data_IF_677394288843
#
_entry.id   IF_677394288843
#
_cell.length_a   1.000
_cell.length_b   1.000
_cell.length_c   1.000
_cell.angle_alpha   90.00
_cell.angle_beta   90.00
_cell.angle_gamma   90.00
#
_symmetry.space_group_name_H-M   'P 1'
#
loop_
_entity.id
_entity.type
_entity.pdbx_description
1 polymer ?
#
# COMPACT_ATOMS: atom_id res chain seq x y z
N UNK A 1 -56.99 -0.73 11.07
CA UNK A 1 -56.53 0.16 9.93
C UNK A 1 -57.25 1.18 9.47
N UNK A 2 -57.96 1.72 10.85
CA UNK A 2 -58.91 2.82 10.48
C UNK A 2 -58.17 4.21 11.36
N UNK A 3 -57.19 3.62 12.34
CA UNK A 3 -56.32 4.55 13.65
C UNK A 3 -54.97 5.18 13.02
N UNK A 4 -54.16 4.71 11.94
CA UNK A 4 -53.21 4.77 11.12
C UNK A 4 -53.30 5.96 10.37
N UNK A 5 -54.45 5.92 9.85
CA UNK A 5 -54.89 7.47 8.60
C UNK A 5 -54.80 8.79 9.47
N UNK A 6 -54.91 8.94 10.69
CA UNK A 6 -55.29 10.06 11.48
C UNK A 6 -53.51 10.51 11.52
N UNK A 7 -53.22 10.37 12.19
CA UNK A 7 -51.61 11.07 12.38
C UNK A 7 -50.74 11.17 11.26
N UNK A 8 -50.82 10.48 9.57
CA UNK A 8 -50.06 10.73 8.98
C UNK A 8 -50.79 12.65 8.56
N UNK A 9 -52.13 13.19 8.57
CA UNK A 9 -52.18 13.87 7.99
C UNK A 9 -51.83 15.43 8.91
N UNK A 10 -50.69 15.73 9.70
CA UNK A 10 -50.68 16.80 10.67
C UNK A 10 -49.18 17.09 10.36
N UNK A 11 -48.25 16.04 9.48
CA UNK A 11 -47.10 16.44 9.35
C UNK A 11 -46.60 16.28 8.08
N UNK A 12 -46.74 16.46 6.77
CA UNK A 12 -46.87 16.71 5.83
C UNK A 12 -47.09 18.45 5.23
N UNK A 13 -47.12 19.15 5.66
CA UNK A 13 -46.57 21.01 5.48
C UNK A 13 -45.46 21.10 5.04
N UNK A 14 -44.70 21.39 3.78
CA UNK A 14 -43.67 21.62 3.18
C UNK A 14 -42.85 20.77 3.09
N UNK A 15 -43.23 19.83 1.43
CA UNK A 15 -41.68 18.82 0.97
C UNK A 15 -42.00 18.94 -0.35
N UNK A 16 -41.06 19.54 -1.42
CA UNK A 16 -41.07 19.62 -2.42
C UNK A 16 -41.56 18.40 -3.37
N UNK A 17 -42.30 18.59 -4.27
CA UNK A 17 -42.82 17.27 -5.47
C UNK A 17 -41.74 16.53 -5.75
N UNK A 18 -40.15 17.08 -6.09
CA UNK A 18 -39.17 15.98 -6.49
C UNK A 18 -38.42 15.39 -5.59
N UNK A 19 -39.53 15.42 -3.80
CA UNK A 19 -38.68 14.59 -2.64
C UNK A 19 -39.74 13.48 -2.33
N UNK A 20 -41.20 13.70 -3.24
CA UNK A 20 -42.20 12.07 -3.12
C UNK A 20 -42.09 11.64 -3.95
N UNK A 21 -41.37 11.97 -5.17
CA UNK A 21 -41.10 11.00 -6.41
C UNK A 21 -40.46 10.37 -6.15
N UNK A 22 -38.77 11.02 -5.84
CA UNK A 22 -37.47 9.50 -5.20
C UNK A 22 -38.02 8.57 -4.23
N UNK A 23 -38.63 8.97 -2.76
CA UNK A 23 -38.82 8.07 -2.24
C UNK A 23 -40.04 7.41 -2.56
N UNK A 24 -41.19 7.23 -3.42
CA UNK A 24 -42.03 6.35 -4.11
C UNK A 24 -40.98 5.38 -5.24
N UNK A 25 -39.99 5.68 -5.55
CA UNK A 25 -39.46 4.91 -6.36
C UNK A 25 -38.24 3.81 -5.39
N UNK A 26 -38.01 4.48 -4.46
CA UNK A 26 -36.98 3.77 -3.71
C UNK A 26 -38.13 2.63 -2.74
N UNK A 27 -39.17 3.17 -2.23
CA UNK A 27 -40.27 2.00 -1.75
C UNK A 27 -40.82 1.06 -2.85
N UNK A 28 -40.61 1.48 -4.18
CA UNK A 28 -41.25 0.72 -5.03
C UNK A 28 -39.79 -0.65 -5.73
N UNK A 29 -38.44 -0.17 -5.39
CA UNK A 29 -37.37 -0.69 -5.70
C UNK A 29 -37.27 -2.09 -4.10
N UNK A 30 -37.39 -1.28 -2.90
CA UNK A 30 -37.06 -2.13 -1.90
C UNK A 30 -38.14 -3.42 -1.74
N UNK A 31 -39.13 -3.25 -2.55
CA UNK A 31 -40.48 -4.08 -2.47
C UNK A 31 -40.22 -5.29 -3.28
N UNK A 32 -39.51 -4.75 -4.66
CA UNK A 32 -39.22 -5.54 -5.55
C UNK A 32 -37.92 -6.61 -5.14
N UNK A 33 -36.97 -5.97 -4.22
CA UNK A 33 -35.86 -6.84 -4.26
C UNK A 33 -36.25 -7.92 -2.62
N UNK A 34 -36.97 -7.42 -2.13
CA UNK A 34 -37.79 -8.49 -0.67
C UNK A 34 -38.51 -9.62 -1.15
N UNK A 35 -39.39 -9.61 -2.49
CA UNK A 35 -39.97 -10.53 -3.42
C UNK A 35 -38.92 -11.32 -3.87
N UNK A 36 -38.15 -11.23 -4.28
CA UNK A 36 -36.31 -11.48 -5.03
C UNK A 36 -35.66 -12.98 -3.87
N UNK A 37 -35.80 -12.02 -2.68
CA UNK A 37 -35.52 -12.96 -1.38
C UNK A 37 -35.46 -14.00 -0.92
N UNK A 38 -37.26 -13.94 -1.57
CA UNK A 38 -37.73 -15.00 -0.39
C UNK A 38 -38.35 -16.05 -1.46
N UNK A 39 -38.09 -16.48 -2.65
CA UNK A 39 -38.29 -17.32 -3.49
C UNK A 39 -36.93 -18.54 -3.98
N UNK A 40 -35.63 -18.01 -2.82
CA UNK A 40 -34.56 -19.09 -3.33
C UNK A 40 -33.96 -19.44 -2.25
N UNK A 41 -35.17 -20.23 -0.85
CA UNK A 41 -34.06 -20.33 -0.02
C UNK A 41 -35.24 -21.77 0.07
N UNK A 42 -35.25 -23.16 -0.08
CA UNK A 42 -35.57 -24.46 0.60
C UNK A 42 -35.65 -25.49 -0.71
N UNK A 43 -34.31 -25.87 -0.53
CA UNK A 43 -34.26 -27.50 -1.37
C UNK A 43 -32.84 -27.96 -0.47
N UNK A 44 -33.73 -29.60 -0.13
CA UNK A 44 -32.43 -30.20 0.69
C UNK A 44 -31.51 -30.70 0.09
N UNK A 45 -30.52 -31.18 1.25
CA UNK A 45 -29.48 -31.74 1.31
C UNK A 45 -29.69 -32.88 1.37
N UNK A 46 -28.92 -34.06 0.45
CA UNK A 46 -28.81 -35.34 0.69
C UNK A 46 -27.44 -36.13 0.71
N UNK A 47 -27.89 -36.79 2.83
CA UNK A 47 -26.77 -37.39 3.09
C UNK A 47 -25.82 -38.66 2.29
N UNK A 48 -24.91 -38.99 2.09
CA UNK A 48 -23.66 -40.11 1.57
C UNK A 48 -23.45 -41.31 2.81
N UNK A 49 -24.30 -42.53 2.46
CA UNK A 49 -23.77 -43.29 3.37
C UNK A 49 -22.43 -44.29 2.82
N UNK A 50 -21.38 -44.75 3.59
CA UNK A 50 -20.33 -45.65 3.54
C UNK A 50 -21.55 -46.81 2.99
N UNK A 51 -20.92 -47.62 1.30
CA UNK A 51 -20.86 -49.19 1.64
C UNK A 51 -19.66 -49.16 0.71
N UNK A 52 -18.88 -50.28 1.50
CA UNK A 52 -17.71 -51.17 0.39
C UNK A 52 -18.80 -52.02 -0.68
N UNK A 53 -18.28 -52.23 -1.51
CA UNK A 53 -18.17 -53.55 -2.08
C UNK A 53 -17.21 -53.61 -3.76
N UNK A 54 -16.00 -54.83 -3.74
CA UNK A 54 -15.35 -55.02 -4.89
C UNK A 54 -15.76 -55.27 -6.30
N UNK A 55 -14.99 -55.59 -7.34
CA UNK A 55 -14.63 -56.38 -8.17
C UNK A 55 -15.56 -56.22 -9.41
N UNK A 56 -14.67 -56.06 -10.69
CA UNK A 56 -14.64 -56.94 -12.12
C UNK A 56 -15.57 -56.86 -12.98
N UNK A 57 -15.84 -56.24 -14.23
CA UNK A 57 -14.69 -56.58 -15.11
C UNK A 57 -15.19 -56.03 -16.47
N UNK A 58 -14.16 -55.51 -16.84
CA UNK A 58 -13.44 -55.33 -18.52
C UNK A 58 -15.24 -54.78 -19.54
N UNK A 59 -14.91 -53.95 -20.76
CA UNK A 59 -15.09 -54.03 -22.07
C UNK A 59 -14.59 -52.76 -22.54
N UNK A 60 -13.70 -53.22 -23.78
CA UNK A 60 -13.64 -52.01 -24.70
C UNK A 60 -13.17 -50.51 -24.92
N UNK A 61 -11.53 -50.47 -25.26
CA UNK A 61 -11.43 -49.19 -25.93
C UNK A 61 -11.62 -48.32 -26.69
N UNK A 62 -11.57 -47.31 -26.56
CA UNK A 62 -11.55 -45.87 -27.73
C UNK A 62 -10.21 -45.58 -27.29
N UNK A 63 -9.34 -45.01 -27.84
CA UNK A 63 -7.53 -44.50 -28.11
C UNK A 63 -7.62 -43.04 -28.01
N UNK A 64 -7.75 -42.10 -26.91
CA UNK A 64 -7.85 -40.96 -26.91
C UNK A 64 -6.42 -40.53 -27.72
N UNK A 65 -5.92 -39.33 -28.26
CA UNK A 65 -4.47 -38.79 -29.20
C UNK A 65 -3.99 -38.38 -27.85
N UNK A 66 -2.96 -38.66 -28.14
CA UNK A 66 -1.34 -38.55 -27.37
C UNK A 66 -1.92 -36.73 -26.57
N UNK A 67 -1.50 -37.08 -24.99
CA UNK A 67 -1.30 -35.48 -24.50
C UNK A 67 0.00 -35.40 -24.68
N UNK A 68 -0.25 -33.89 -25.36
CA UNK A 68 0.42 -32.85 -25.68
C UNK A 68 1.59 -32.56 -24.43
N UNK A 69 2.83 -32.82 -24.87
CA UNK A 69 3.79 -32.82 -23.10
C UNK A 69 3.36 -31.62 -22.48
N UNK A 70 2.77 -31.76 -21.28
CA UNK A 70 2.75 -30.68 -20.16
C UNK A 70 4.16 -31.05 -19.74
N UNK A 71 4.51 -29.59 -19.38
CA UNK A 71 5.86 -29.57 -18.67
C UNK A 71 5.60 -29.47 -17.56
N UNK A 72 6.00 -31.04 -16.86
CA UNK A 72 5.56 -30.81 -15.09
C UNK A 72 6.25 -29.60 -14.45
N UNK A 73 5.26 -28.84 -14.16
CA UNK A 73 6.10 -27.58 -13.52
C UNK A 73 6.02 -28.13 -11.97
N UNK A 74 6.88 -28.95 -11.68
CA UNK A 74 7.53 -29.35 -10.13
C UNK A 74 7.83 -28.41 -9.44
N UNK A 75 7.48 -27.45 -8.95
CA UNK A 75 7.81 -26.41 -7.97
C UNK A 75 6.97 -27.13 -6.44
N UNK A 76 7.60 -28.27 -6.30
CA UNK A 76 7.01 -28.87 -4.86
C UNK A 76 8.84 -28.85 -4.50
N UNK A 77 9.05 -27.63 -4.00
CA UNK A 77 10.14 -27.80 -2.95
C UNK A 77 9.91 -28.70 -2.35
N UNK A 78 11.06 -29.90 -2.40
CA UNK A 78 10.84 -31.47 -0.94
C UNK A 78 11.85 -31.15 -0.11
N UNK A 79 12.48 -29.82 -0.06
CA UNK A 79 13.17 -29.83 0.99
C UNK A 79 12.50 -29.26 2.13
N UNK A 80 12.48 -30.12 3.28
CA UNK A 80 11.71 -29.98 4.60
C UNK A 80 12.60 -28.99 5.61
N UNK A 81 12.93 -28.68 4.97
CA UNK A 81 13.51 -27.14 5.86
C UNK A 81 13.75 -25.70 5.13
N UNK A 82 12.57 -26.03 4.04
CA UNK A 82 12.22 -24.43 3.25
C UNK A 82 10.91 -24.20 4.33
N UNK A 83 10.75 -22.79 4.89
CA UNK A 83 10.24 -22.28 5.50
C UNK A 83 10.06 -21.02 4.14
N UNK A 84 8.75 -20.89 4.12
CA UNK A 84 8.31 -19.67 2.55
C UNK A 84 8.52 -18.64 3.93
N UNK A 85 8.99 -17.67 3.21
CA UNK A 85 9.26 -16.20 3.54
C UNK A 85 8.05 -15.30 4.20
N UNK A 86 6.65 -16.15 3.36
CA UNK A 86 5.12 -15.67 4.43
C UNK A 86 5.01 -16.22 5.67
N UNK A 87 5.57 -17.29 5.74
CA UNK A 87 5.59 -18.00 7.33
C UNK A 87 6.57 -17.66 8.15
N UNK A 88 7.46 -16.86 7.87
CA UNK A 88 8.99 -16.56 8.21
C UNK A 88 8.10 -15.32 9.40
N UNK A 89 8.18 -15.17 10.24
CA UNK A 89 7.69 -14.07 11.14
C UNK A 89 8.78 -12.81 11.31
N UNK A 90 9.94 -13.62 11.74
CA UNK A 90 11.29 -12.34 11.55
C UNK A 90 12.01 -12.28 10.17
N UNK A 91 11.75 -13.14 8.35
CA UNK A 91 12.04 -12.79 7.63
C UNK A 91 12.60 -11.54 6.91
N UNK A 92 12.21 -10.32 7.37
CA UNK A 92 12.61 -9.22 7.07
C UNK A 92 13.32 -8.74 8.11
N UNK A 93 13.94 -9.08 9.08
CA UNK A 93 14.93 -8.99 9.69
C UNK A 93 16.10 -9.65 9.51
N UNK A 94 16.23 -10.79 8.83
CA UNK A 94 17.47 -11.70 8.95
C UNK A 94 17.66 -11.64 7.16
N UNK A 95 17.22 -10.37 7.05
CA UNK A 95 17.53 -9.94 5.13
C UNK A 95 19.48 -9.85 5.26
N UNK A 96 20.01 -10.60 4.30
CA UNK A 96 21.42 -10.10 4.17
C UNK A 96 21.97 -8.74 3.90
N UNK A 97 22.97 -8.95 4.11
CA UNK A 97 23.76 -7.08 3.96
C UNK A 97 23.81 -7.17 2.55
N UNK A 98 23.38 -7.06 1.34
CA UNK A 98 24.15 -7.22 0.28
C UNK A 98 23.64 -5.76 -0.25
N UNK A 99 25.19 -5.06 -0.14
CA UNK A 99 25.39 -3.66 -0.82
C UNK A 99 26.56 -3.86 -1.89
N UNK A 100 25.87 -4.48 -3.30
CA UNK A 100 26.57 -4.13 -4.23
C UNK A 100 26.23 -3.11 -4.85
N UNK A 101 26.38 -1.59 -4.88
CA UNK A 101 26.39 -0.72 -5.25
C UNK A 101 26.36 -0.99 -6.81
N UNK A 102 25.41 -0.91 -7.73
CA UNK A 102 24.89 -0.92 -9.08
C UNK A 102 24.63 0.06 -9.42
N UNK A 103 25.01 0.39 -11.12
CA UNK A 103 24.92 1.68 -11.63
C UNK A 103 23.89 1.69 -12.78
N UNK A 104 23.19 2.58 -13.28
CA UNK A 104 22.78 2.43 -14.78
C UNK A 104 23.94 2.76 -15.32
N UNK A 105 24.05 1.87 -17.16
CA UNK A 105 24.92 2.26 -18.06
C UNK A 105 24.33 2.63 -19.01
N UNK A 106 24.08 4.05 -19.73
CA UNK A 106 23.22 4.15 -20.77
C UNK A 106 25.18 5.10 -21.94
N UNK A 107 24.18 4.23 -23.12
CA UNK A 107 24.99 4.71 -24.04
C UNK A 107 25.18 5.90 -25.04
N UNK A 108 24.00 6.77 -24.53
CA UNK A 108 24.17 8.12 -24.94
C UNK A 108 24.09 9.63 -23.88
N UNK A 109 24.82 10.50 -24.53
CA UNK A 109 25.62 11.87 -23.15
C UNK A 109 24.56 12.58 -22.70
N UNK A 110 24.47 13.26 -21.73
CA UNK A 110 23.54 14.35 -21.36
C UNK A 110 23.66 15.30 -22.41
N UNK A 111 24.28 15.64 -23.41
CA UNK A 111 24.25 16.76 -24.87
C UNK A 111 23.80 15.92 -25.64
N UNK A 112 23.25 14.56 -25.65
CA UNK A 112 22.01 14.56 -26.85
C UNK A 112 20.60 14.49 -26.53
N UNK A 113 20.48 15.01 -25.42
CA UNK A 113 19.37 15.80 -24.79
C UNK A 113 18.77 15.03 -23.81
N UNK A 114 17.68 15.47 -22.47
CA UNK A 114 17.03 15.11 -21.89
C UNK A 114 16.95 13.65 -21.27
N UNK A 115 17.23 12.91 -20.41
CA UNK A 115 17.07 11.36 -19.64
C UNK A 115 15.94 10.95 -19.88
N UNK A 116 15.31 10.16 -20.91
CA UNK A 116 13.53 9.87 -21.03
C UNK A 116 13.58 8.92 -19.94
N UNK A 117 12.46 8.65 -19.32
CA UNK A 117 12.81 7.99 -18.10
C UNK A 117 11.23 7.40 -17.99
N UNK A 118 10.51 5.85 -18.62
CA UNK A 118 9.62 5.82 -18.47
C UNK A 118 8.85 4.79 -16.84
N UNK A 119 8.06 5.56 -16.32
CA UNK A 119 7.85 5.68 -15.26
C UNK A 119 6.91 4.28 -15.17
N UNK A 120 7.12 2.66 -15.21
CA UNK A 120 6.30 1.65 -15.15
C UNK A 120 5.74 2.04 -13.78
N UNK A 121 4.13 2.30 -13.70
CA UNK A 121 3.44 2.23 -12.77
C UNK A 121 2.62 1.13 -12.61
N UNK A 122 2.94 -0.11 -12.27
CA UNK A 122 1.35 -1.10 -11.83
C UNK A 122 0.35 -0.06 -11.46
N UNK A 123 -0.73 -0.52 -11.88
CA UNK A 123 -1.94 0.89 -11.35
C UNK A 123 -2.34 -0.02 -9.63
N UNK A 124 -1.95 1.07 -9.25
CA UNK A 124 -2.54 0.84 -7.81
C UNK A 124 -4.45 0.91 -8.38
N UNK A 125 -4.34 1.36 -9.00
CA UNK A 125 -5.61 1.58 -9.55
C UNK A 125 -6.46 0.47 -10.16
N UNK A 126 -5.97 -0.98 -10.05
CA UNK A 126 -7.06 -2.13 -10.67
C UNK A 126 -8.11 -2.18 -9.84
N UNK A 127 -8.05 -2.30 -8.28
CA UNK A 127 -9.36 -2.58 -7.85
C UNK A 127 -10.53 -1.36 -7.23
N UNK A 128 -9.85 -0.05 -8.13
CA UNK A 128 -10.40 1.15 -7.63
C UNK A 128 -11.31 1.69 -8.64
N UNK A 129 -10.64 1.08 -10.32
CA UNK A 129 -11.54 1.51 -11.98
C UNK A 129 -12.38 0.22 -12.17
N UNK A 130 -13.86 1.44 -12.49
CA UNK A 130 -14.67 0.90 -13.13
C UNK A 130 -14.01 0.15 -14.50
N UNK A 131 -13.58 -0.81 -14.51
CA UNK A 131 -12.88 -1.46 -15.78
C UNK A 131 -14.18 -1.55 -16.78
N UNK A 132 -15.54 -1.15 -16.76
CA UNK A 132 -16.70 -1.39 -18.00
C UNK A 132 -16.29 -0.04 -18.30
N UNK A 133 -16.77 0.84 -17.27
CA UNK A 133 -16.47 2.37 -17.78
C UNK A 133 -15.32 2.77 -18.62
N UNK A 134 -14.15 2.42 -17.81
CA UNK A 134 -12.56 2.55 -18.72
C UNK A 134 -12.73 1.49 -19.96
N UNK A 135 -13.29 0.12 -20.66
CA UNK A 135 -13.28 -0.03 -21.69
C UNK A 135 -14.62 0.59 -22.72
N UNK A 136 -14.96 1.56 -22.41
CA UNK A 136 -15.43 2.20 -23.58
C UNK A 136 -14.73 3.61 -23.94
N UNK A 137 -13.47 2.92 -24.13
CA UNK A 137 -12.10 3.86 -24.49
C UNK A 137 -11.31 2.85 -25.00
N UNK A 138 -11.15 2.76 -25.88
CA UNK A 138 -9.78 2.06 -26.15
C UNK A 138 -8.64 2.50 -27.19
N UNK A 139 -7.41 2.38 -26.86
CA UNK A 139 -6.18 2.87 -27.36
C UNK A 139 -5.38 1.98 -27.93
N UNK A 140 -4.41 1.82 -29.01
CA UNK A 140 -3.83 0.80 -29.69
C UNK A 140 -2.71 0.43 -28.57
N UNK A 141 -2.69 -0.83 -28.35
CA UNK A 141 -1.23 -0.73 -27.90
C UNK A 141 0.17 -1.26 -28.77
N UNK A 142 1.34 -0.54 -27.99
CA UNK A 142 2.46 -0.32 -28.14
C UNK A 142 2.99 -1.91 -28.76
N UNK A 143 3.59 -2.32 -30.05
CA UNK A 143 3.57 -3.40 -30.05
C UNK A 143 4.31 -4.52 -28.97
N UNK A 144 5.02 -3.62 -28.57
CA UNK A 144 6.55 -3.95 -27.79
C UNK A 144 5.78 -4.59 -25.95
N UNK A 145 4.39 -3.71 -25.94
CA UNK A 145 3.71 -4.15 -24.48
C UNK A 145 2.45 -5.27 -25.09
N UNK A 146 2.01 -5.87 -25.90
CA UNK A 146 1.41 -6.46 -26.68
C UNK A 146 1.38 -8.02 -25.33
N UNK A 147 2.45 -8.51 -25.21
CA UNK A 147 2.40 -9.59 -24.43
C UNK A 147 2.14 -9.56 -22.72
N UNK A 148 2.86 -8.35 -22.33
CA UNK A 148 2.01 -7.60 -20.66
C UNK A 148 0.81 -7.56 -21.28
N UNK A 149 -0.24 -6.84 -21.61
CA UNK A 149 -1.46 -6.38 -21.83
C UNK A 149 -2.48 -7.87 -22.08
N UNK A 150 -1.84 -8.71 -22.63
CA UNK A 150 -2.34 -9.98 -22.97
C UNK A 150 -2.62 -10.67 -21.76
N UNK A 151 -1.25 -10.85 -21.14
CA UNK A 151 -0.95 -12.10 -20.17
C UNK A 151 -1.79 -11.35 -18.88
N UNK A 152 -1.89 -9.98 -18.53
CA UNK A 152 -2.20 -8.90 -17.87
C UNK A 152 -3.85 -8.78 -17.67
N UNK A 153 -4.66 -9.21 -19.38
CA UNK A 153 -5.96 -8.76 -18.99
C UNK A 153 -6.12 -10.49 -18.86
N UNK A 154 -5.88 -11.44 -19.36
CA UNK A 154 -6.10 -12.90 -18.81
C UNK A 154 -6.25 -13.21 -17.46
N UNK A 155 -4.99 -12.29 -16.85
CA UNK A 155 -4.45 -12.98 -14.84
C UNK A 155 -5.43 -11.79 -14.15
N UNK A 156 -5.36 -10.83 -14.17
CA UNK A 156 -6.18 -9.80 -13.95
C UNK A 156 -7.35 -9.23 -13.62
N UNK A 157 -7.90 -9.10 -15.35
CA UNK A 157 -8.99 -8.45 -15.33
C UNK A 157 -10.41 -9.83 -14.81
N UNK A 158 -10.96 -10.06 -14.39
CA UNK A 158 -12.05 -10.71 -13.78
C UNK A 158 -13.05 -10.94 -14.03
N UNK A 159 -13.50 -9.59 -14.83
CA UNK A 159 -14.88 -9.65 -15.03
C UNK A 159 -15.28 -9.70 -16.79
N UNK A 160 -16.09 -10.42 -17.13
CA UNK A 160 -16.18 -10.97 -18.44
C UNK A 160 -17.27 -10.52 -19.24
N UNK A 161 -17.44 -9.23 -18.75
CA UNK A 161 -18.03 -8.32 -19.60
C UNK A 161 -17.15 -7.03 -19.94
N UNK A 162 -15.70 -7.42 -19.48
CA UNK A 162 -15.10 -6.62 -20.34
C UNK A 162 -14.57 -7.03 -21.85
N UNK A 163 -14.63 -6.57 -23.04
CA UNK A 163 -14.44 -7.30 -24.59
C UNK A 163 -13.33 -6.04 -24.54
N UNK A 164 -12.08 -6.41 -23.86
CA UNK A 164 -11.17 -4.97 -24.96
C UNK A 164 -10.49 -6.46 -26.35
N UNK A 165 -10.78 -5.28 -27.60
CA UNK A 165 -10.56 -5.97 -28.90
C UNK A 165 -9.36 -6.62 -29.05
N UNK A 166 -8.56 -7.56 -29.06
CA UNK A 166 -7.17 -7.80 -29.77
C UNK A 166 -6.46 -6.43 -30.30
N UNK A 167 -5.59 -6.16 -29.57
CA UNK A 167 -4.20 -5.15 -29.69
C UNK A 167 -4.88 -3.89 -29.24
N UNK A 168 -5.85 -3.88 -28.43
CA UNK A 168 -6.46 -2.40 -27.50
C UNK A 168 -6.27 -2.85 -26.29
N UNK A 169 -6.38 -1.57 -25.70
CA UNK A 169 -6.19 -1.42 -23.75
C UNK A 169 -7.30 -0.30 -23.51
N UNK A 170 -7.61 -0.01 -22.47
CA UNK A 170 -7.73 1.49 -21.91
C UNK A 170 -7.27 2.57 -22.48
N UNK A 171 -7.75 3.74 -22.79
CA UNK A 171 -6.91 4.85 -23.15
C UNK A 171 -5.86 5.46 -21.87
N UNK A 172 -6.68 5.33 -20.87
CA UNK A 172 -5.91 5.68 -19.45
C UNK A 172 -4.52 5.17 -19.34
N UNK A 173 -3.93 4.11 -19.93
CA UNK A 173 -3.02 3.81 -19.64
C UNK A 173 -1.89 4.91 -20.65
N UNK A 174 -2.79 5.87 -21.46
CA UNK A 174 -2.32 6.81 -22.32
C UNK A 174 -1.94 8.06 -22.28
N UNK A 175 -3.08 8.62 -20.68
CA UNK A 175 -3.66 9.64 -20.54
C UNK A 175 -2.83 10.59 -20.03
N UNK A 176 -1.75 10.10 -19.51
CA UNK A 176 -0.45 10.82 -18.27
C UNK A 176 0.31 12.11 -19.41
N UNK A 177 0.41 13.06 -18.56
CA UNK A 177 1.67 14.20 -18.95
C UNK A 177 2.69 13.99 -18.86
N UNK A 178 3.52 13.88 -19.77
CA UNK A 178 4.96 14.30 -19.37
C UNK A 178 5.21 15.18 -18.15
N UNK A 179 6.80 14.77 -17.29
CA UNK A 179 7.12 15.34 -16.67
C UNK A 179 8.82 16.18 -16.91
N UNK A 180 8.69 17.15 -16.81
CA UNK A 180 10.47 17.55 -17.75
C UNK A 180 11.16 18.40 -15.84
N UNK A 181 12.04 17.97 -16.00
CA UNK A 181 12.78 18.49 -14.49
C UNK A 181 14.72 18.48 -15.15
N UNK A 182 15.48 18.54 -13.99
CA UNK A 182 17.03 18.55 -14.00
C UNK A 182 17.26 18.65 -12.57
N UNK A 183 18.63 17.26 -12.44
CA UNK A 183 19.01 17.32 -11.36
C UNK A 183 20.23 17.71 -11.79
N UNK A 184 21.08 18.11 -10.85
CA UNK A 184 22.46 18.35 -10.73
C UNK A 184 23.10 17.69 -9.94
N UNK A 185 23.69 16.37 -10.57
CA UNK A 185 24.63 15.06 -10.25
C UNK A 185 25.44 15.57 -9.74
N UNK A 186 26.34 14.66 -9.25
CA UNK A 186 27.66 14.73 -8.69
C UNK A 186 28.95 14.35 -9.81
N UNK A 187 28.06 14.11 -10.60
CA UNK A 187 29.53 13.20 -12.01
C UNK A 187 29.76 14.03 -13.10
N UNK A 188 28.25 14.31 -13.07
CA UNK A 188 27.76 14.74 -14.78
C UNK A 188 27.22 16.21 -14.83
N UNK A 189 27.11 17.00 -14.14
CA UNK A 189 26.72 18.46 -13.62
C UNK A 189 25.19 18.38 -13.61
N UNK A 190 24.71 19.30 -14.51
CA UNK A 190 23.36 19.41 -15.02
C UNK A 190 23.07 18.49 -15.94
N UNK A 191 22.11 17.17 -15.56
CA UNK A 191 21.04 16.67 -16.53
C UNK A 191 19.81 16.89 -16.00
N UNK A 192 19.30 17.16 -17.52
CA UNK A 192 17.85 17.18 -17.58
C UNK A 192 16.85 15.81 -18.51
N UNK A 193 16.03 16.07 -17.43
CA UNK A 193 15.30 14.74 -17.56
C UNK A 193 13.48 14.88 -17.87
N UNK A 194 13.09 14.13 -18.73
CA UNK A 194 11.81 13.84 -19.14
C UNK A 194 11.04 12.43 -17.89
N UNK A 195 10.01 12.13 -17.39
CA UNK A 195 9.89 11.15 -16.67
C UNK A 195 8.10 11.40 -17.45
N UNK A 196 7.57 9.86 -17.81
CA UNK A 196 6.53 10.15 -18.69
C UNK A 196 6.05 8.64 -18.05
N UNK A 197 4.67 9.02 -18.02
CA UNK A 197 3.57 7.54 -17.59
C UNK A 197 3.25 7.57 -18.98
N UNK A 198 2.81 8.08 -19.73
CA UNK A 198 2.45 7.41 -21.16
C UNK A 198 3.14 6.56 -21.59
N UNK A 199 2.30 5.23 -21.55
CA UNK A 199 2.69 3.94 -22.56
C UNK A 199 3.27 4.03 -23.90
N UNK A 200 2.96 5.16 -25.18
CA UNK A 200 3.52 5.76 -26.03
C UNK A 200 4.99 5.56 -26.00
N UNK A 201 5.60 6.15 -24.73
CA UNK A 201 6.72 6.51 -25.17
C UNK A 201 7.93 5.38 -23.85
N UNK A 202 7.36 4.35 -24.35
CA UNK A 202 7.85 2.67 -23.49
C UNK A 202 9.37 2.91 -24.20
N UNK A 203 8.94 2.18 -25.14
CA UNK A 203 10.17 2.07 -26.09
C UNK A 203 11.21 3.14 -26.61
N UNK A 204 11.19 4.34 -26.82
CA UNK A 204 11.81 5.32 -27.02
C UNK A 204 13.00 5.90 -25.28
N UNK A 205 12.54 5.17 -24.76
CA UNK A 205 12.85 5.29 -23.03
C UNK A 205 14.25 4.85 -22.78
N UNK A 206 14.98 5.43 -21.95
CA UNK A 206 16.42 4.76 -21.84
C UNK A 206 16.55 4.33 -20.39
N UNK A 207 15.36 4.90 -20.01
CA UNK A 207 15.30 4.53 -18.36
C UNK A 207 13.59 3.63 -18.24
N UNK A 208 13.49 2.21 -17.58
CA UNK A 208 12.37 1.92 -17.39
C UNK A 208 11.99 1.56 -16.02
N UNK A 209 11.26 3.12 -14.65
CA UNK A 209 11.46 3.02 -13.69
C UNK A 209 10.36 2.67 -13.33
N UNK A 210 10.45 1.06 -13.05
CA UNK A 210 9.22 0.81 -11.94
C UNK A 210 9.32 1.04 -10.54
N UNK A 211 8.06 1.86 -10.83
CA UNK A 211 7.28 2.24 -9.44
C UNK A 211 6.79 0.88 -8.76
N UNK A 212 7.08 0.41 -7.51
CA UNK A 212 6.28 -0.05 -6.38
C UNK A 212 5.45 -1.52 -7.11
N UNK A 213 5.75 -2.25 -7.13
CA UNK A 213 5.68 -3.64 -8.12
C UNK A 213 5.07 -4.83 -6.58
N UNK A 214 3.62 -4.14 -7.07
CA UNK A 214 2.75 -5.25 -5.90
C UNK A 214 2.15 -6.30 -6.60
N UNK A 215 2.59 -7.43 -6.77
CA UNK A 215 2.70 -8.41 -7.42
C UNK A 215 1.64 -9.35 -6.22
N UNK A 216 0.05 -9.53 -6.53
CA UNK A 216 -0.43 -10.22 -5.35
C UNK A 216 -0.75 -11.30 -5.86
N UNK A 217 -1.21 -12.31 -5.20
CA UNK A 217 -1.14 -13.91 -5.03
C UNK A 217 0.32 -14.40 -4.95
N UNK A 218 1.02 -14.10 -4.45
CA UNK A 218 2.49 -14.10 -4.79
C UNK A 218 2.72 -14.92 -3.52
N UNK A 219 1.71 -15.65 -2.80
CA UNK A 219 2.38 -16.49 -1.58
C UNK A 219 3.02 -17.65 -1.55
N UNK A 220 2.79 -18.58 -2.33
CA UNK A 220 3.05 -20.17 -3.01
C UNK A 220 4.23 -19.51 -4.61
N UNK A 221 4.93 -20.63 -4.44
CA UNK A 221 6.22 -20.39 -5.91
C UNK A 221 5.48 -20.25 -6.90
N UNK A 222 6.18 -19.38 -8.40
CA UNK A 222 7.02 -19.32 -8.09
C UNK A 222 7.53 -17.57 -7.72
N UNK A 223 6.54 -17.12 -6.14
CA UNK A 223 6.40 -16.21 -5.41
C UNK A 223 6.17 -14.57 -6.04
N UNK A 224 6.22 -15.04 -7.61
CA UNK A 224 6.09 -13.45 -8.48
C UNK A 224 5.84 -13.95 -9.95
N UNK A 225 5.38 -13.32 -10.98
CA UNK A 225 5.16 -14.03 -12.27
C UNK A 225 5.57 -12.93 -13.45
N UNK A 226 7.08 -13.34 -13.60
CA UNK A 226 7.99 -12.27 -14.22
C UNK A 226 7.24 -11.56 -15.53
N UNK A 227 6.04 -12.13 -15.94
CA UNK A 227 4.59 -11.49 -17.21
C UNK A 227 4.47 -10.78 -16.67
N UNK A 228 4.14 -10.34 -15.42
CA UNK A 228 3.84 -9.02 -15.05
C UNK A 228 4.59 -7.32 -14.87
N UNK A 229 6.18 -8.16 -15.71
CA UNK A 229 6.83 -7.11 -15.87
C UNK A 229 6.55 -6.97 -16.96
N UNK A 230 6.99 -5.54 -17.72
CA UNK A 230 7.27 -4.78 -19.07
C UNK A 230 8.20 -6.03 -19.82
N UNK A 231 8.25 -6.27 -21.12
CA UNK A 231 9.00 -6.77 -21.96
C UNK A 231 10.41 -5.95 -21.64
N UNK A 232 11.64 -6.49 -21.57
CA UNK A 232 13.05 -5.42 -21.62
C UNK A 232 13.39 -5.38 -22.91
N UNK A 233 13.48 -3.91 -23.21
CA UNK A 233 13.79 -3.98 -24.72
C UNK A 233 15.79 -3.80 -24.25
N UNK A 234 16.91 -3.75 -25.08
CA UNK A 234 17.89 -4.06 -25.09
C UNK A 234 19.39 -2.60 -24.78
N UNK A 235 18.19 -1.24 -25.28
CA UNK A 235 18.91 -0.02 -25.34
C UNK A 235 18.16 0.58 -23.40
N UNK A 236 17.24 -0.60 -22.86
CA UNK A 236 17.11 0.29 -21.62
C UNK A 236 17.33 -0.21 -20.44
N UNK A 237 17.90 0.67 -19.24
CA UNK A 237 17.73 -0.06 -17.88
C UNK A 237 17.06 -0.02 -17.19
N UNK A 238 16.75 -1.02 -16.30
CA UNK A 238 15.62 -0.84 -15.48
C UNK A 238 16.24 -0.67 -14.13
N UNK A 239 14.68 0.32 -13.56
CA UNK A 239 15.29 0.51 -11.82
C UNK A 239 13.82 0.08 -11.27
N UNK A 240 14.43 -0.50 -10.18
CA UNK A 240 13.44 -0.94 -9.29
C UNK A 240 13.39 -0.15 -7.76
N UNK A 241 12.50 0.57 -7.34
CA UNK A 241 12.07 1.60 -6.68
C UNK A 241 10.56 0.38 -5.75
N UNK A 242 11.54 0.39 -4.42
CA UNK A 242 10.37 -0.40 -3.36
C UNK A 242 10.32 0.47 -2.69
N UNK A 243 9.16 1.29 -2.12
CA UNK A 243 8.97 1.82 -1.30
C UNK A 243 7.03 1.45 -0.82
N UNK A 244 6.89 2.44 0.73
CA UNK A 244 5.47 2.49 0.97
C UNK A 244 4.80 1.44 1.42
N UNK A 245 5.59 0.04 1.34
CA UNK A 245 5.22 -1.21 2.15
C UNK A 245 6.43 -1.87 2.35
N UNK A 246 5.84 -2.98 3.29
CA UNK A 246 6.77 -3.45 3.94
C UNK A 246 7.19 -5.15 3.10
N UNK A 247 8.52 -5.30 3.22
CA UNK A 247 8.78 -6.40 2.65
C UNK A 247 8.36 -7.67 3.51
N UNK A 248 7.97 -7.97 4.70
CA UNK A 248 6.99 -8.69 4.96
C UNK A 248 5.84 -9.22 4.41
N UNK A 249 5.23 -8.50 3.63
CA UNK A 249 3.92 -8.82 2.53
C UNK A 249 4.41 -9.21 0.88
N UNK A 250 5.84 -8.95 0.60
CA UNK A 250 6.14 -8.28 -0.10
C UNK A 250 7.82 -9.48 -0.50
N UNK A 251 8.19 -10.82 -0.28
CA UNK A 251 9.13 -10.92 0.54
C UNK A 251 9.87 -10.80 -1.07
N UNK A 252 9.87 -11.38 -2.53
CA UNK A 252 9.74 -11.70 -3.78
C UNK A 252 10.91 -10.70 -3.75
N UNK A 253 11.00 -9.31 -3.47
CA UNK A 253 11.41 -7.92 -3.59
C UNK A 253 12.86 -7.86 -2.78
N UNK A 254 12.98 -9.10 -2.13
CA UNK A 254 14.32 -9.33 -1.32
C UNK A 254 14.52 -10.51 -2.45
N UNK A 255 14.40 -11.24 -3.07
CA UNK A 255 14.58 -12.66 -3.44
C UNK A 255 16.24 -11.85 -4.73
N UNK A 256 16.85 -12.48 -4.84
CA UNK A 256 17.76 -12.83 -5.93
C UNK A 256 17.24 -12.75 -7.24
N UNK A 257 16.16 -13.95 -7.30
CA UNK A 257 15.63 -14.26 -8.34
C UNK A 257 14.98 -13.04 -9.05
N UNK A 258 14.39 -11.86 -8.14
CA UNK A 258 13.81 -10.67 -8.69
C UNK A 258 14.96 -9.64 -8.88
N UNK A 259 15.56 -9.48 -8.01
CA UNK A 259 16.71 -8.15 -7.93
C UNK A 259 17.64 -8.47 -9.32
N UNK A 260 17.74 -9.48 -10.03
CA UNK A 260 18.04 -9.50 -10.69
C UNK A 260 18.18 -8.72 -12.45
N UNK A 261 16.73 -8.71 -12.44
CA UNK A 261 15.88 -7.82 -13.37
C UNK A 261 15.85 -7.00 -13.62
N UNK A 262 17.14 -6.16 -12.11
CA UNK A 262 17.03 -4.77 -12.39
C UNK A 262 18.80 -4.15 -12.38
N UNK A 263 19.09 -2.93 -13.25
CA UNK A 263 20.30 -2.44 -13.16
C UNK A 263 20.81 -1.60 -12.02
N UNK A 264 19.20 -0.87 -11.48
CA UNK A 264 19.74 -0.61 -10.37
C UNK A 264 18.79 -0.42 -9.03
N UNK A 265 18.74 -0.58 -8.16
CA UNK A 265 17.55 -1.17 -6.86
C UNK A 265 17.25 0.61 -5.83
N UNK A 266 16.15 1.03 -5.52
CA UNK A 266 16.04 2.12 -4.68
C UNK A 266 15.03 1.26 -3.72
N UNK A 267 15.30 2.27 -2.53
CA UNK A 267 14.38 2.09 -1.36
C UNK A 267 14.49 1.82 0.11
N UNK A 268 13.77 0.85 0.38
CA UNK A 268 13.70 0.18 1.94
C UNK A 268 13.26 -1.31 1.76
N UNK A 269 13.80 -1.81 2.48
CA UNK A 269 14.89 -1.98 3.47
C UNK A 269 16.58 -1.28 2.90
N UNK A 270 17.08 -0.97 3.35
CA UNK A 270 18.08 0.27 3.16
C UNK A 270 19.57 -1.59 2.95
N UNK A 271 19.49 -2.03 3.53
CA UNK A 271 20.25 -3.25 3.52
C UNK A 271 20.34 -3.84 2.11
N UNK A 272 19.13 -3.54 1.38
CA UNK A 272 18.90 -4.74 0.05
C UNK A 272 19.17 -3.82 -0.83
N UNK A 273 19.17 -2.44 -0.85
CA UNK A 273 18.85 -1.38 -1.61
C UNK A 273 20.39 -0.75 -2.23
N UNK A 274 20.28 -0.52 -3.91
CA UNK A 274 21.90 -0.34 -4.06
C UNK A 274 21.57 1.35 -3.30
N UNK A 275 20.72 1.95 -3.79
CA UNK A 275 20.51 3.35 -3.22
C UNK A 275 19.37 3.30 -2.47
N UNK A 276 19.63 3.23 -1.24
CA UNK A 276 18.92 3.66 -0.13
C UNK A 276 17.77 4.54 0.21
N UNK A 277 17.05 4.49 0.67
CA UNK A 277 16.00 5.43 0.13
C UNK A 277 14.43 5.37 1.25
N UNK A 278 14.60 5.74 2.47
CA UNK A 278 13.32 5.53 3.63
C UNK A 278 11.99 5.66 2.54
N UNK A 279 11.35 4.85 3.23
CA UNK A 279 9.74 5.19 2.59
C UNK A 279 8.81 6.09 2.99
N UNK A 280 9.63 7.01 3.96
CA UNK A 280 9.14 8.25 4.15
C UNK A 280 9.68 9.16 4.58
N UNK A 281 9.95 10.08 3.39
CA UNK A 281 11.35 10.98 3.32
C UNK A 281 10.82 12.07 4.19
N UNK A 282 11.57 12.61 4.96
CA UNK A 282 11.29 13.70 5.57
C UNK A 282 12.90 14.93 5.52
N UNK A 283 11.97 15.88 4.69
CA UNK A 283 12.83 17.23 4.33
C UNK A 283 12.98 17.89 5.34
N UNK A 284 13.84 19.17 5.32
CA UNK A 284 14.23 20.15 6.44
C UNK A 284 12.93 21.09 6.65
N UNK A 285 11.88 21.06 5.11
CA UNK A 285 10.41 21.75 5.54
C UNK A 285 9.81 20.95 7.15
N UNK A 286 9.63 20.17 6.39
CA UNK A 286 8.80 19.19 7.00
C UNK A 286 9.50 19.14 8.59
N UNK A 287 10.77 19.30 8.72
CA UNK A 287 11.26 19.23 10.13
C UNK A 287 11.20 20.01 10.81
N UNK A 288 10.82 21.47 10.24
CA UNK A 288 10.46 22.74 10.74
C UNK A 288 9.21 22.77 10.92
N UNK A 289 8.47 22.16 10.10
CA UNK A 289 6.84 22.06 10.31
C UNK A 289 6.36 21.30 11.28
N UNK A 290 6.79 20.07 11.45
CA UNK A 290 6.46 19.17 12.86
C UNK A 290 7.17 19.95 14.20
N UNK A 291 8.25 20.55 14.35
CA UNK A 291 8.69 21.05 15.37
C UNK A 291 7.63 22.28 15.57
N UNK A 292 7.29 22.98 14.57
CA UNK A 292 6.77 24.31 14.88
C UNK A 292 5.28 23.60 15.34
N UNK A 293 4.84 22.64 15.17
CA UNK A 293 2.74 21.92 15.78
C UNK A 293 3.05 22.45 17.28
N UNK A 294 2.28 23.19 17.91
CA UNK A 294 1.84 23.37 19.31
C UNK A 294 1.69 21.90 19.93
N UNK A 295 1.81 21.58 21.16
CA UNK A 295 1.01 20.06 21.93
C UNK A 295 -0.11 20.33 21.47
N UNK A 296 -1.02 18.90 21.42
CA UNK A 296 -2.56 19.04 21.13
C UNK A 296 -3.37 19.59 22.04
N UNK A 297 -3.55 19.52 23.61
CA UNK A 297 -4.24 19.61 24.37
C UNK A 297 -3.73 20.38 25.76
N UNK A 298 -5.02 21.03 26.47
CA UNK A 298 -4.75 21.20 27.92
C UNK A 298 -4.88 20.22 28.77
N UNK A 299 -4.14 19.29 29.67
CA UNK A 299 -3.99 18.51 30.07
C UNK A 299 -5.52 17.44 30.87
N UNK A 300 -6.41 17.84 31.06
CA UNK A 300 -7.71 17.40 31.60
C UNK A 300 -8.87 16.79 30.89
N UNK A 301 -8.55 15.89 30.06
CA UNK A 301 -9.09 14.64 29.62
C UNK A 301 -9.54 13.32 30.72
N UNK A 302 -10.55 12.64 30.29
CA UNK A 302 -11.03 11.59 30.92
C UNK A 302 -9.57 10.16 30.40
N UNK A 303 -10.00 9.06 31.19
CA UNK A 303 -9.20 7.94 30.74
C UNK A 303 -9.61 7.50 29.33
N UNK A 304 -10.71 7.29 29.14
CA UNK A 304 -11.15 7.32 27.75
C UNK A 304 -10.74 7.92 26.75
N UNK A 305 -10.45 8.93 27.16
CA UNK A 305 -10.53 10.02 25.83
C UNK A 305 -8.61 10.20 25.49
N UNK A 306 -7.96 9.29 26.37
CA UNK A 306 -6.47 9.06 26.20
C UNK A 306 -6.03 9.03 24.43
N UNK A 307 -6.51 8.22 24.09
CA UNK A 307 -5.75 7.29 23.41
C UNK A 307 -7.09 7.12 21.53
N UNK A 308 -6.72 7.40 20.54
CA UNK A 308 -7.52 7.04 19.94
C UNK A 308 -6.30 6.45 18.28
N UNK A 309 -7.04 5.81 17.77
CA UNK A 309 -6.13 5.28 16.39
C UNK A 309 -7.09 5.28 15.39
N UNK A 310 -6.58 4.96 13.99
CA UNK A 310 -7.06 4.66 12.44
C UNK A 310 -6.42 3.79 11.66
N UNK A 311 -7.27 3.02 12.21
CA UNK A 311 -6.30 1.18 11.28
C UNK A 311 -7.62 0.52 10.44
N UNK A 312 -7.10 0.51 9.35
CA UNK A 312 -7.85 0.18 8.21
C UNK A 312 -7.55 -1.94 7.35
N UNK A 313 -6.28 -1.52 7.58
CA UNK A 313 -5.63 -2.95 7.28
C UNK A 313 -5.59 -4.18 8.39
N UNK A 314 -6.39 -4.82 8.31
CA UNK A 314 -7.09 -6.06 9.84
C UNK A 314 -5.85 -7.00 9.43
N UNK A 315 -5.28 -7.11 8.73
CA UNK A 315 -4.74 -8.60 8.30
C UNK A 315 -2.95 -8.17 8.65
N UNK A 316 -2.68 -7.32 9.80
CA UNK A 316 -0.84 -7.08 9.99
C UNK A 316 0.08 -8.34 9.75
N UNK A 317 1.39 -8.17 9.68
CA UNK A 317 1.78 -9.32 10.18
C UNK A 317 2.97 -9.41 11.39
N UNK A 318 2.17 -8.54 12.37
CA UNK A 318 2.64 -8.70 13.87
C UNK A 318 1.23 -8.41 14.05
N UNK A 319 1.36 -8.60 15.76
CA UNK A 319 0.15 -8.64 16.57
C UNK A 319 -0.37 -7.22 17.13
N UNK A 320 -0.51 -6.13 16.08
CA UNK A 320 -1.05 -5.64 15.85
C UNK A 320 -2.63 -5.08 16.36
N UNK A 321 -3.07 -6.19 16.01
CA UNK A 321 -4.59 -6.28 16.30
C UNK A 321 -5.43 -6.62 17.70
N UNK A 322 -4.43 -7.36 18.18
CA UNK A 322 -4.35 -8.20 19.51
C UNK A 322 -3.94 -6.89 20.91
N UNK A 323 -3.48 -5.97 20.52
CA UNK A 323 -2.69 -4.35 20.99
C UNK A 323 -3.40 -3.94 21.59
N UNK A 324 -4.06 -3.57 19.74
CA UNK A 324 -5.35 -2.13 19.45
C UNK A 324 -6.82 -3.12 20.72
N UNK A 325 -6.90 -4.36 20.84
CA UNK A 325 -8.45 -4.93 21.32
C UNK A 325 -7.49 -4.64 22.75
N UNK A 326 -6.24 -5.04 23.26
CA UNK A 326 -6.14 -4.36 24.95
C UNK A 326 -6.11 -3.45 25.19
N UNK A 327 -5.76 -2.28 24.13
CA UNK A 327 -5.89 -0.74 24.64
C UNK A 327 -7.34 -0.36 24.62
N UNK A 328 -8.43 -0.96 23.93
CA UNK A 328 -9.60 -0.53 24.05
C UNK A 328 -9.92 -1.29 25.62
N UNK A 329 -9.95 -2.47 25.60
CA UNK A 329 -10.41 -3.21 27.03
C UNK A 329 -9.76 -2.30 28.27
N UNK A 330 -8.69 -1.66 28.42
CA UNK A 330 -8.00 -1.42 29.01
C UNK A 330 -7.82 0.26 29.24
N UNK A 331 -7.73 1.04 28.39
CA UNK A 331 -7.60 2.08 28.43
C UNK A 331 -8.89 3.06 27.88
N UNK A 332 -9.67 2.05 27.73
CA UNK A 332 -10.98 2.57 26.61
C UNK A 332 -10.81 3.64 25.18
N UNK A 333 -9.59 3.15 24.64
CA UNK A 333 -9.14 3.81 23.87
C UNK A 333 -10.14 4.07 22.26
N UNK A 334 -10.43 4.67 21.43
CA UNK A 334 -11.61 4.68 20.34
C UNK A 334 -10.50 4.44 19.35
N UNK A 335 -10.92 3.25 18.45
CA UNK A 335 -10.87 3.07 16.94
C UNK A 335 -11.70 3.64 16.32
N UNK A 336 -11.49 4.25 15.20
CA UNK A 336 -12.15 5.19 14.17
C UNK A 336 -12.17 4.76 12.58
N UNK A 337 -11.05 3.52 12.89
CA UNK A 337 -10.61 2.76 11.16
C UNK A 337 -11.62 1.21 11.27
N UNK A 338 -11.20 0.60 10.28
CA UNK A 338 -12.44 -0.30 9.67
C UNK A 338 -11.85 -1.58 11.28
N UNK A 339 -10.50 -1.73 11.49
CA UNK A 339 -10.40 -2.60 12.48
C UNK A 339 -10.99 -2.50 13.49
N UNK A 340 -11.58 -3.24 14.78
CA UNK A 340 -11.72 -3.31 16.09
C UNK A 340 -13.19 -1.50 15.96
N UNK A 341 -13.61 -1.45 14.89
CA UNK A 341 -14.12 -0.17 14.91
C UNK A 341 -15.13 0.37 16.35
N UNK A 342 -15.07 1.01 17.39
CA UNK A 342 -15.69 1.26 18.74
C UNK A 342 -16.21 2.60 18.64
N UNK A 343 -15.64 3.55 17.60
CA UNK A 343 -16.30 5.00 17.33
C UNK A 343 -16.69 5.83 16.18
N UNK A 344 -17.88 6.34 15.63
CA UNK A 344 -18.00 6.65 14.63
C UNK A 344 -17.67 8.08 14.10
N UNK A 345 -17.53 8.31 12.68
CA UNK A 345 -16.42 9.85 12.64
C UNK A 345 -17.42 10.81 13.06
N UNK A 346 -17.07 11.92 13.38
CA UNK A 346 -17.69 13.14 13.94
C UNK A 346 -18.48 13.71 12.51
N UNK A 347 -19.79 13.96 12.52
CA UNK A 347 -20.70 14.11 11.66
C UNK A 347 -20.19 15.47 10.88
N UNK A 348 -20.25 15.09 9.73
CA UNK A 348 -19.86 15.77 8.24
C UNK A 348 -18.33 15.65 8.02
N UNK A 349 -17.53 14.42 8.49
CA UNK A 349 -16.40 13.70 7.80
C UNK A 349 -16.91 12.27 7.13
N UNK A 350 -16.57 12.10 6.52
CA UNK A 350 -16.41 10.57 5.66
C UNK A 350 -15.01 10.77 5.44
N UNK A 351 -15.24 9.12 5.39
CA UNK A 351 -14.19 8.50 5.31
C UNK A 351 -14.17 8.00 3.51
N UNK A 352 -13.82 8.81 2.41
CA UNK A 352 -14.13 8.54 1.07
C UNK A 352 -12.83 8.01 0.96
N UNK A 353 -11.47 7.77 1.25
CA UNK A 353 -10.10 7.68 0.50
C UNK A 353 -9.85 8.91 -0.22
N UNK A 354 -10.57 9.93 -0.13
CA UNK A 354 -10.25 11.41 -0.98
C UNK A 354 -9.22 12.25 -0.50
N UNK A 355 -8.56 13.16 -1.05
CA UNK A 355 -7.66 13.78 -1.31
C UNK A 355 -7.37 14.75 0.41
N UNK A 356 -8.70 14.51 0.87
CA UNK A 356 -8.87 15.61 2.39
C UNK A 356 -9.22 14.75 3.28
N UNK A 357 -8.63 13.25 3.37
CA UNK A 357 -8.94 12.16 3.92
C UNK A 357 -7.94 12.75 5.23
N UNK A 358 -6.55 12.48 4.90
CA UNK A 358 -5.36 12.80 5.71
C UNK A 358 -5.69 13.90 7.09
N UNK A 359 -6.55 14.88 6.48
CA UNK A 359 -6.46 16.14 6.72
C UNK A 359 -7.75 15.92 7.86
N UNK A 360 -8.71 15.38 7.37
CA UNK A 360 -10.10 14.78 8.52
C UNK A 360 -9.71 13.95 9.31
N UNK A 361 -8.60 13.03 9.40
CA UNK A 361 -7.60 11.94 10.52
C UNK A 361 -7.14 12.69 11.73
N UNK A 362 -6.46 13.95 10.95
CA UNK A 362 -5.67 14.57 11.83
C UNK A 362 -6.16 15.42 12.94
N UNK A 363 -7.19 15.86 12.06
CA UNK A 363 -8.60 16.36 13.12
C UNK A 363 -9.33 16.11 14.25
N UNK A 364 -9.22 14.59 14.02
CA UNK A 364 -9.91 13.98 14.77
C UNK A 364 -9.11 13.38 15.94
N UNK A 365 -7.46 12.96 15.66
CA UNK A 365 -6.48 12.41 16.19
C UNK A 365 -5.72 13.57 17.09
N UNK A 366 -5.92 14.67 16.01
CA UNK A 366 -5.52 16.36 17.27
C UNK A 366 -6.02 16.17 18.62
N UNK A 367 -7.36 15.35 19.06
CA UNK A 367 -8.44 15.08 20.02
C UNK A 367 -7.97 14.91 20.95
N UNK A 368 -6.73 13.49 21.00
CA UNK A 368 -6.08 12.86 22.21
C UNK A 368 -5.09 13.06 21.73
N UNK A 369 -4.41 13.21 23.02
CA UNK A 369 -3.20 13.23 23.84
C UNK A 369 -2.17 12.30 23.56
N UNK A 370 -2.37 11.09 22.95
CA UNK A 370 -1.54 9.88 22.80
C UNK A 370 -2.60 9.45 21.38
N UNK A 371 -1.97 8.91 20.19
CA UNK A 371 -2.27 7.98 19.13
C UNK A 371 -1.18 6.64 19.08
N UNK A 372 -2.12 5.98 18.53
CA UNK A 372 -1.06 4.25 18.32
C UNK A 372 -0.47 4.66 16.67
N UNK A 373 0.81 4.83 16.44
CA UNK A 373 1.87 4.88 15.44
C UNK A 373 1.96 3.52 15.23
N UNK A 374 0.81 2.46 15.03
CA UNK A 374 1.25 0.99 14.64
C UNK A 374 1.37 0.76 13.08
N UNK A 375 3.04 0.31 12.92
CA UNK A 375 3.04 -0.48 11.64
C UNK A 375 2.54 -2.08 11.62
N UNK A 376 2.44 -2.16 10.07
CA UNK A 376 1.57 -3.22 10.07
C UNK A 376 2.69 -4.48 9.77
N UNK A 377 3.98 -4.37 9.68
CA UNK A 377 4.86 -5.09 10.50
C UNK A 377 5.97 -4.84 11.21
N UNK A 378 6.55 -5.19 12.12
CA UNK A 378 8.17 -5.25 12.33
C UNK A 378 8.94 -5.06 11.85
N UNK A 379 9.45 -4.94 10.76
CA UNK A 379 10.77 -4.74 9.69
C UNK A 379 11.24 -3.44 10.11
N UNK A 380 12.75 -4.18 10.00
CA UNK A 380 13.98 -2.84 10.13
C UNK A 380 13.58 -1.91 9.12
N UNK A 381 14.03 -0.86 9.27
CA UNK A 381 13.77 0.26 8.90
C UNK A 381 12.34 0.89 7.67
N UNK A 382 11.72 -0.33 8.04
CA UNK A 382 9.96 -0.21 8.26
C UNK A 382 9.02 1.15 8.91
N UNK A 383 9.75 2.16 8.64
CA UNK A 383 8.91 3.57 8.77
C UNK A 383 8.15 4.19 7.75
N UNK A 384 6.84 4.55 8.01
CA UNK A 384 5.62 5.14 7.42
C UNK A 384 5.58 6.71 8.08
N UNK A 385 4.28 6.87 7.51
CA UNK A 385 3.44 8.18 7.60
C UNK A 385 3.10 8.04 8.91
N UNK A 386 2.80 7.04 10.13
CA UNK A 386 1.91 6.54 10.49
C UNK A 386 2.87 7.67 12.22
N UNK A 387 4.00 7.13 12.41
CA UNK A 387 4.43 8.38 13.24
C UNK A 387 4.08 9.75 13.06
N UNK A 388 4.57 10.15 11.86
CA UNK A 388 5.03 11.62 11.38
C UNK A 388 3.37 12.33 11.62
N UNK A 389 2.80 11.60 10.63
CA UNK A 389 0.99 12.04 10.95
C UNK A 389 0.84 12.50 12.85
N UNK A 390 1.26 11.57 13.56
CA UNK A 390 0.77 11.89 14.90
C UNK A 390 1.80 12.84 15.27
N UNK A 391 3.16 13.37 15.07
CA UNK A 391 3.86 14.33 15.41
C UNK A 391 3.38 15.68 15.18
N UNK A 392 2.46 15.34 13.86
CA UNK A 392 1.72 16.64 12.74
C UNK A 392 1.08 17.22 13.66
N UNK A 393 -0.08 16.22 15.09
CA UNK A 393 -0.96 16.74 14.88
C UNK A 393 -0.41 17.17 16.46
N UNK A 394 0.78 17.13 16.92
CA UNK A 394 0.93 17.33 18.56
C UNK A 394 0.74 16.30 19.63
N UNK A 395 0.15 15.23 19.25
CA UNK A 395 -0.34 13.88 19.81
C UNK A 395 1.03 13.55 20.10
N UNK A 396 1.07 12.23 21.32
CA UNK A 396 2.19 11.55 21.64
C UNK A 396 2.23 10.26 21.22
N UNK A 397 2.83 9.78 19.96
CA UNK A 397 2.76 8.70 19.35
C UNK A 397 3.65 7.38 20.64
N UNK A 398 2.56 6.09 20.09
CA UNK A 398 2.94 5.25 20.88
C UNK A 398 3.07 4.04 19.72
N UNK A 399 4.46 3.47 19.58
CA UNK A 399 5.09 3.37 18.18
C UNK A 399 5.36 1.73 18.39
N UNK A 400 4.67 0.96 17.44
CA UNK A 400 4.89 -0.22 17.08
C UNK A 400 5.44 -0.61 15.74
N UNK A 401 6.66 -1.54 15.54
CA UNK A 401 7.54 -0.77 14.37
C UNK A 401 8.34 -1.62 14.56
N UNK A 402 9.28 -0.79 13.23
CA UNK A 402 10.74 -1.00 13.24
C UNK A 402 11.93 -0.88 14.89
N UNK A 403 12.40 -1.52 14.60
CA UNK A 403 13.17 -1.21 16.27
C UNK A 403 14.54 -0.49 15.99
N UNK A 404 14.49 0.11 14.57
CA UNK A 404 15.77 1.23 14.79
C UNK A 404 14.81 2.52 14.62
N UNK A 405 13.85 2.63 14.85
CA UNK A 405 13.04 3.74 14.84
C UNK A 405 13.80 5.02 15.13
N UNK A 406 14.34 4.93 16.40
CA UNK A 406 15.20 6.05 16.90
C UNK A 406 16.48 6.47 15.85
N UNK A 407 16.35 6.53 14.81
CA UNK A 407 17.10 6.66 13.68
C UNK A 407 15.90 7.54 12.44
N UNK A 408 15.07 7.73 12.58
CA UNK A 408 13.89 8.09 11.95
C UNK A 408 13.07 9.33 12.89
N UNK A 409 12.79 9.44 14.15
CA UNK A 409 12.52 10.35 15.03
C UNK A 409 13.67 10.76 15.77
N UNK A 410 13.25 11.90 16.69
CA UNK A 410 13.98 12.63 17.65
C UNK A 410 13.94 11.80 18.93
N UNK A 411 15.06 12.07 19.84
CA UNK A 411 14.95 10.91 21.30
C UNK A 411 13.35 11.49 21.68
N UNK A 412 12.73 10.90 22.78
CA UNK A 412 11.73 11.62 23.48
C UNK A 412 10.62 11.99 22.88
N UNK A 413 10.84 11.80 21.46
CA UNK A 413 9.38 12.07 20.37
C UNK A 413 8.16 11.15 20.80
N UNK A 414 8.21 9.91 21.19
CA UNK A 414 7.40 8.81 21.36
C UNK A 414 7.71 7.99 22.17
N UNK A 415 6.46 6.94 22.77
CA UNK A 415 6.56 5.95 23.46
C UNK A 415 7.03 4.69 22.86
N UNK A 416 8.12 4.03 22.93
CA UNK A 416 8.64 2.63 22.04
C UNK A 416 7.56 1.90 23.42
N UNK A 417 6.42 1.28 22.09
CA UNK A 417 5.64 -0.11 22.76
C UNK A 417 6.43 -1.11 23.38
N UNK A 418 7.54 -1.57 22.61
CA UNK A 418 8.33 -2.90 22.81
C UNK A 418 9.17 -2.31 24.26
N UNK A 419 9.32 -1.57 25.14
CA UNK A 419 10.19 -1.02 26.08
C UNK A 419 9.33 -1.31 27.43
N UNK A 420 7.86 -1.97 26.77
CA UNK A 420 7.37 -2.18 28.25
C UNK A 420 7.03 -3.67 28.64
N UNK A 421 7.25 -4.68 29.68
CA UNK A 421 7.15 -6.24 30.00
C UNK A 421 5.27 -6.39 29.66
N UNK A 422 4.66 -5.46 29.82
CA UNK A 422 3.47 -6.28 29.88
C UNK A 422 2.29 -4.16 29.22
N UNK A 423 1.69 -4.99 28.71
CA UNK A 423 0.12 -3.60 28.65
C UNK A 423 -0.07 -2.75 30.01
N UNK A 424 -0.14 -3.79 31.07
CA UNK A 424 -0.53 -2.74 32.16
C UNK A 424 0.23 -2.22 33.01
N UNK A 425 1.81 -2.18 32.32
CA UNK A 425 2.53 -1.19 32.83
C UNK A 425 2.82 -0.38 31.88
N UNK A 426 2.55 -0.20 30.35
CA UNK A 426 1.98 0.35 30.00
C UNK A 426 1.28 1.58 30.13
N UNK A 427 0.33 1.08 30.47
CA UNK A 427 -1.27 1.77 30.53
C UNK A 427 -0.96 2.54 32.17
N UNK A 428 -0.25 2.16 32.74
CA UNK A 428 -0.12 2.99 33.93
C UNK A 428 0.66 3.46 33.30
N UNK A 429 2.06 3.74 32.48
CA UNK A 429 2.84 4.83 32.38
C UNK A 429 2.21 6.00 31.53
N UNK A 430 1.44 5.37 30.96
CA UNK A 430 0.47 6.16 29.39
C UNK A 430 -0.36 7.67 31.01
N UNK A 431 -1.01 6.42 31.86
CA UNK A 431 -1.45 7.73 32.94
C UNK A 431 -1.10 8.59 33.86
N UNK A 432 0.82 8.09 34.15
CA UNK A 432 1.09 8.49 35.34
C UNK A 432 2.35 9.83 34.19
N UNK A 433 2.63 9.56 32.86
CA UNK A 433 3.56 10.32 32.61
C UNK A 433 3.92 12.26 32.41
N UNK A 434 4.59 11.86 32.88
CA UNK A 434 4.53 14.15 32.60
C UNK A 434 4.68 14.54 30.98
N UNK A 435 3.74 14.56 30.65
CA UNK A 435 3.79 14.93 29.03
C UNK A 435 4.57 15.80 28.37
N UNK A 436 5.03 16.70 29.36
CA UNK A 436 5.84 17.90 28.55
C UNK A 436 7.35 17.26 27.82
N UNK A 437 7.64 16.31 28.68
CA UNK A 437 8.80 15.74 28.59
C UNK A 437 9.30 15.30 27.16
N UNK A 438 7.77 14.89 26.24
CA UNK A 438 7.68 14.52 24.83
C UNK A 438 7.63 15.65 24.11
N UNK A 439 7.51 16.64 24.43
CA UNK A 439 8.03 17.77 23.60
C UNK A 439 9.22 18.87 23.72
N UNK A 440 10.04 18.15 24.33
CA UNK A 440 11.26 19.14 24.44
C UNK A 440 12.30 18.66 23.52
N UNK A 441 11.98 17.66 22.72
CA UNK A 441 12.54 17.63 21.39
C UNK A 441 12.69 18.96 20.36
N UNK A 442 11.23 19.44 20.51
CA UNK A 442 11.02 20.90 19.55
C UNK A 442 11.81 21.78 19.59
N UNK A 443 12.60 22.34 20.61
CA UNK A 443 13.40 22.91 20.91
C UNK A 443 14.35 22.91 20.53
N UNK A 444 15.26 21.45 20.62
CA UNK A 444 16.52 21.04 20.05
C UNK A 444 16.05 21.26 18.61
N UNK A 445 15.15 20.71 17.89
CA UNK A 445 15.05 20.85 16.36
C UNK A 445 14.43 21.91 15.77
N UNK A 446 14.17 22.61 16.31
CA UNK A 446 14.11 24.23 15.80
C UNK A 446 15.92 24.78 16.23
N UNK A 447 16.32 24.37 17.10
CA UNK A 447 17.70 25.33 16.89
C UNK A 447 18.47 24.32 15.91
N UNK A 448 18.52 23.22 15.60
CA UNK A 448 19.60 22.39 15.05
C UNK A 448 18.71 21.47 13.99
N UNK A 449 17.82 21.65 12.85
CA UNK A 449 17.51 20.58 11.97
C UNK A 449 17.64 19.30 12.18
N UNK A 450 19.13 19.40 11.73
CA UNK A 450 19.83 17.75 11.53
C UNK A 450 19.72 17.14 12.77
N UNK A 451 19.48 17.50 14.11
CA UNK A 451 18.90 16.45 15.35
C UNK A 451 17.71 15.57 15.16
N UNK A 452 16.96 16.27 14.18
CA UNK A 452 15.52 15.57 13.48
C UNK A 452 15.42 13.76 13.76
N UNK A 453 16.57 13.33 12.34
CA UNK A 453 16.49 12.15 12.69
C UNK A 453 18.15 12.25 12.07
N UNK A 454 19.18 10.88 12.38
CA UNK A 454 20.47 10.53 11.75
C UNK A 454 20.39 10.35 10.26
N UNK A 455 18.75 9.84 9.81
CA UNK A 455 18.65 9.57 8.25
C UNK A 455 17.99 10.43 7.26
N UNK A 456 17.24 11.41 7.99
CA UNK A 456 16.48 12.74 7.42
C UNK A 456 17.81 13.76 7.04
N UNK A 457 17.37 14.23 6.49
CA UNK A 457 18.35 15.69 5.57
C UNK A 457 19.00 15.61 4.23
N UNK A 458 19.00 14.14 3.78
CA UNK A 458 19.14 13.85 2.42
C UNK A 458 18.89 14.60 1.38
N UNK A 459 19.40 15.61 0.56
CA UNK A 459 18.82 16.28 -0.34
C UNK A 459 18.28 15.39 -1.24
N UNK A 460 18.59 13.87 -1.66
CA UNK A 460 18.94 12.58 -2.01
C UNK A 460 16.94 12.52 -2.63
N UNK A 461 16.16 13.13 -1.47
CA UNK A 461 15.10 12.37 -1.50
C UNK A 461 13.98 12.48 -3.04
N UNK A 462 14.02 13.28 -3.92
CA UNK A 462 13.53 12.80 -5.08
C UNK A 462 14.43 11.89 -5.61
N UNK A 463 13.42 10.97 -6.02
CA UNK A 463 14.32 9.43 -6.77
C UNK A 463 14.65 9.50 -7.89
N UNK A 464 14.44 10.51 -8.65
CA UNK A 464 14.77 10.63 -10.19
C UNK A 464 16.49 11.00 -10.09
N UNK A 465 16.57 11.98 -9.01
CA UNK A 465 17.83 12.71 -8.98
C UNK A 465 18.19 11.44 -8.50
N UNK A 466 18.08 11.04 -7.65
CA UNK A 466 18.85 9.62 -6.63
C UNK A 466 19.19 8.40 -8.40
N UNK A 467 18.29 8.08 -9.07
CA UNK A 467 18.84 7.64 -10.32
C UNK A 467 19.75 8.09 -11.18
N UNK A 468 19.47 9.77 -11.71
CA UNK A 468 20.79 10.01 -12.16
C UNK A 468 22.21 10.09 -11.70
N UNK A 469 22.15 10.59 -10.71
CA UNK A 469 23.18 10.33 -9.94
C UNK A 469 24.19 9.19 -9.73
N UNK A 470 23.85 7.85 -10.38
CA UNK A 470 24.10 6.62 -10.55
C UNK A 470 23.96 6.07 -12.05
N UNK A 471 23.77 7.03 -12.88
CA UNK A 471 24.18 6.77 -14.12
C UNK A 471 25.68 6.77 -14.64
N UNK A 472 26.39 5.76 -15.48
CA UNK A 472 27.57 6.18 -15.97
C UNK A 472 27.40 6.05 -17.32
N UNK A 473 27.40 6.66 -18.14
CA UNK A 473 27.85 7.18 -19.48
C UNK A 473 28.64 6.42 -20.25
N UNK A 474 28.35 5.90 -21.24
CA UNK A 474 29.42 5.03 -22.33
C UNK A 474 29.75 5.32 -23.23
N UNK A 475 30.72 5.61 -23.79
CA UNK A 475 31.51 6.14 -25.18
C UNK A 475 30.87 4.76 -26.21
#
# INVERSE_FOLDING_TARGET
MASLKMMAQKTLGSFSRKTTLNMIIILIVGIMILELYLVNGNGPQPSVPEQQSETKQQSETEQLPAEKPQAKHSYENKDPDFISPYNDPDFCNRLPNIRHPRGIQLSRSPKDGPVKIFAWSQPWLIYLHDWKKESLNLCPIPLELQPFFDHYKQTKIQDPSILWEPGYVPCIFFSYKDTAGSCNTKEHGKVDYVVSYNYTNFDTADIVYLNVLYIHHTTALPYYDPRLLPPRLSQQSWVSHFHSESIGYYPYVAMPSFIRHFDLTLGSPPQMMDVPHPLYPVDANMVQDLANVPPSFPFDKTPEDYMAFFVTNCWPKNNRNEILQEFIDKLGAHSYGACLRNKDLPEGIQDNGGPQWGEHKKQILRKYPFSFAAENSNCLSYVTEKIYDILAIGSIPIYLGASDIADYVPEGSYIDFNAFGSMDELIKYIKTVDRSQFYKWKEVVKNDPSKFCKTCHDKKFDFTCAILDNIHYVE
#
